data_IF_931785165352
#
_entry.id   IF_931785165352
#
_cell.length_a   1.000
_cell.length_b   1.000
_cell.length_c   1.000
_cell.angle_alpha   90.00
_cell.angle_beta   90.00
_cell.angle_gamma   90.00
#
_symmetry.space_group_name_H-M   'P 1'
#
loop_
_entity.id
_entity.type
_entity.pdbx_description
1 polymer ?
#
# COMPACT_ATOMS: atom_id res chain seq x y z
N UNK A 1 0.62 -20.70 13.03
CA UNK A 1 -0.62 -19.82 12.96
C UNK A 1 -1.13 -19.27 11.05
N UNK A 2 -2.20 -19.41 10.32
CA UNK A 2 -2.28 -19.13 9.38
C UNK A 2 -3.00 -17.52 9.33
N UNK A 3 -2.75 -16.43 10.07
CA UNK A 3 -3.35 -15.52 9.95
C UNK A 3 -2.73 -14.66 11.63
N UNK A 4 -2.55 -13.46 11.39
CA UNK A 4 -2.78 -12.45 12.52
C UNK A 4 -3.53 -12.60 13.70
N UNK A 5 -3.13 -12.52 14.80
CA UNK A 5 -3.84 -12.35 16.21
C UNK A 5 -4.38 -10.95 16.00
N UNK A 6 -5.35 -11.19 14.92
CA UNK A 6 -6.30 -9.32 15.91
C UNK A 6 -7.53 -9.67 15.75
N UNK A 7 -8.33 -8.61 16.33
CA UNK A 7 -9.98 -8.67 16.20
C UNK A 7 -10.36 -8.23 15.42
N UNK A 8 -10.52 -8.90 14.37
CA UNK A 8 -11.00 -8.24 12.92
C UNK A 8 -12.63 -8.52 12.87
N UNK A 9 -13.49 -8.40 14.39
CA UNK A 9 -14.90 -7.70 14.36
C UNK A 9 -14.35 -6.73 14.56
N UNK A 10 -13.54 -5.92 15.69
CA UNK A 10 -13.67 -4.67 15.97
C UNK A 10 -12.75 -4.09 15.03
N UNK A 11 -11.92 -4.32 14.15
CA UNK A 11 -11.16 -3.86 12.89
C UNK A 11 -12.35 -3.37 11.48
N UNK A 12 -13.58 -4.40 11.46
CA UNK A 12 -14.64 -4.25 10.27
C UNK A 12 -15.08 -3.10 11.36
N UNK A 13 -15.89 -3.15 12.07
CA UNK A 13 -16.21 -2.23 12.98
C UNK A 13 -16.00 -1.10 13.25
N UNK A 14 -14.99 -0.64 13.31
CA UNK A 14 -14.08 0.57 12.81
C UNK A 14 -14.21 1.12 11.99
N UNK A 15 -13.61 0.35 10.89
CA UNK A 15 -13.72 0.62 9.48
C UNK A 15 -15.26 0.90 8.83
N UNK A 16 -16.22 0.42 9.49
CA UNK A 16 -17.51 0.67 9.12
C UNK A 16 -18.07 2.01 9.56
N UNK A 17 -17.35 2.32 10.99
CA UNK A 17 -17.63 4.07 11.09
C UNK A 17 -16.80 5.01 10.45
N UNK A 18 -15.73 4.52 9.70
CA UNK A 18 -15.05 5.40 8.88
C UNK A 18 -15.79 5.35 7.68
N UNK A 19 -16.37 4.17 6.82
CA UNK A 19 -16.80 4.23 5.48
C UNK A 19 -17.16 5.69 5.28
N UNK A 20 -18.43 6.40 6.38
CA UNK A 20 -18.76 7.70 5.56
C UNK A 20 -18.20 8.89 5.57
N UNK A 21 -17.12 8.70 6.11
CA UNK A 21 -15.59 10.18 6.06
C UNK A 21 -15.33 10.09 5.08
N UNK A 22 -14.98 8.54 5.14
CA UNK A 22 -13.73 7.90 3.42
C UNK A 22 -14.25 8.27 2.56
N UNK A 23 -16.08 8.42 2.03
CA UNK A 23 -17.02 8.55 1.41
C UNK A 23 -17.26 10.23 0.89
N UNK A 24 -17.17 10.83 1.93
CA UNK A 24 -17.44 12.15 2.17
C UNK A 24 -16.03 13.17 1.62
N UNK A 25 -14.59 12.39 1.32
CA UNK A 25 -13.49 12.65 1.20
C UNK A 25 -13.11 13.85 2.19
N UNK A 26 -14.14 13.83 3.67
CA UNK A 26 -13.08 13.88 5.08
C UNK A 26 -12.03 13.70 5.05
N UNK A 27 -11.55 14.67 5.85
CA UNK A 27 -9.78 14.88 5.89
C UNK A 27 -9.35 13.36 6.72
N UNK A 28 -9.43 12.53 6.58
CA UNK A 28 -8.53 11.27 6.80
C UNK A 28 -7.42 11.25 7.35
N UNK A 29 -6.51 12.59 6.90
CA UNK A 29 -5.08 12.89 7.01
C UNK A 29 -4.62 13.20 8.11
N UNK A 30 -3.31 12.60 8.81
CA UNK A 30 -2.98 13.11 10.21
C UNK A 30 -3.09 14.99 10.07
N UNK A 31 -3.06 15.49 10.93
CA UNK A 31 -3.57 17.26 11.16
C UNK A 31 -2.24 17.21 10.74
N UNK A 32 -1.02 16.99 11.05
CA UNK A 32 0.41 17.60 10.55
C UNK A 32 0.12 18.67 9.30
N UNK A 33 1.09 19.27 9.61
CA UNK A 33 1.52 20.63 8.42
C UNK A 33 1.44 20.19 7.39
N UNK A 34 2.00 19.12 7.15
CA UNK A 34 1.98 18.26 5.81
C UNK A 34 0.45 18.08 5.41
N UNK A 35 -0.63 17.90 5.62
CA UNK A 35 -2.10 17.65 5.54
C UNK A 35 -2.35 18.27 3.67
N UNK A 36 -1.50 19.47 3.33
CA UNK A 36 -1.85 19.93 2.07
C UNK A 36 -1.05 19.46 1.18
N UNK A 37 0.49 18.64 1.39
CA UNK A 37 1.54 17.94 0.95
C UNK A 37 0.27 16.65 0.86
N UNK A 38 0.22 15.95 1.40
CA UNK A 38 -0.90 14.83 1.28
C UNK A 38 -1.73 14.62 0.43
N UNK A 39 -2.56 15.66 0.25
CA UNK A 39 -3.82 15.99 -0.88
C UNK A 39 -3.38 16.27 -1.75
N UNK A 40 -2.29 16.84 -2.50
CA UNK A 40 -1.56 17.17 -3.51
C UNK A 40 -0.62 15.95 -4.37
N UNK A 41 -0.24 15.26 -3.12
CA UNK A 41 0.68 13.91 -3.79
C UNK A 41 -0.51 12.79 -3.94
N UNK A 42 -1.72 12.91 -3.30
CA UNK A 42 -3.03 11.56 -3.78
C UNK A 42 -3.22 12.72 -4.69
N UNK A 43 -3.77 13.57 -5.21
CA UNK A 43 -4.02 14.06 -6.39
C UNK A 43 -3.47 13.72 -7.67
N UNK A 44 -2.12 14.24 -7.58
CA UNK A 44 -1.22 13.82 -8.14
C UNK A 44 -1.26 12.27 -8.68
N UNK A 45 -1.02 11.28 -7.80
CA UNK A 45 -0.89 9.93 -8.20
C UNK A 45 -2.81 9.04 -8.71
N UNK A 46 -3.53 10.24 -8.12
CA UNK A 46 -4.92 9.73 -8.85
C UNK A 46 -4.97 10.18 -10.60
N UNK A 47 -4.29 11.62 -10.69
CA UNK A 47 -3.97 11.64 -12.18
C UNK A 47 -3.17 10.77 -12.70
N UNK A 48 -2.39 10.33 -12.20
CA UNK A 48 -1.39 10.07 -13.34
C UNK A 48 -2.06 8.17 -13.35
N UNK A 49 -2.63 7.72 -12.87
CA UNK A 49 -3.29 6.04 -12.78
C UNK A 49 -4.41 6.54 -13.77
N UNK A 50 -4.96 7.54 -13.53
CA UNK A 50 -5.66 8.20 -14.70
C UNK A 50 -5.47 8.50 -16.22
N UNK A 51 -4.24 8.98 -16.43
CA UNK A 51 -3.60 9.40 -17.44
C UNK A 51 -2.98 7.62 -18.22
N UNK A 52 -2.43 6.84 -17.11
CA UNK A 52 -2.12 5.60 -17.43
C UNK A 52 -2.80 4.52 -17.06
N UNK A 53 -4.54 4.42 -18.29
CA UNK A 53 -5.30 3.42 -17.78
C UNK A 53 -4.31 2.18 -18.21
N UNK A 54 -4.53 0.61 -17.65
CA UNK A 54 -4.42 -0.30 -17.76
C UNK A 54 -4.59 -0.55 -18.93
N UNK A 55 -3.47 -1.57 -19.85
CA UNK A 55 -3.45 -1.05 -21.48
C UNK A 55 -3.69 -2.68 -22.09
N UNK A 56 -4.74 -3.20 -21.26
CA UNK A 56 -5.57 -4.69 -21.52
C UNK A 56 -4.41 -5.36 -21.21
N UNK A 57 -3.27 -5.41 -21.64
CA UNK A 57 -2.12 -6.81 -21.82
C UNK A 57 -2.08 -7.34 -20.21
N UNK A 58 -2.72 -7.23 -19.26
CA UNK A 58 -2.83 -7.81 -17.96
C UNK A 58 -3.58 -8.65 -17.99
N UNK A 59 -3.29 -10.17 -17.72
CA UNK A 59 -4.09 -11.52 -17.52
C UNK A 59 -4.90 -11.72 -16.35
N UNK A 60 -4.56 -10.58 -15.45
CA UNK A 60 -4.43 -10.13 -14.04
C UNK A 60 -4.63 -11.88 -13.01
N UNK A 61 -3.41 -12.74 -13.40
CA UNK A 61 -3.46 -13.88 -13.25
C UNK A 61 -3.22 -14.11 -11.62
N UNK A 62 -2.59 -12.51 -11.19
CA UNK A 62 -2.25 -12.60 -9.45
C UNK A 62 -0.66 -12.89 -9.17
N UNK A 63 0.31 -13.32 -10.23
CA UNK A 63 1.52 -13.74 -9.89
C UNK A 63 1.76 -12.67 -9.17
N UNK A 64 1.98 -11.53 -9.50
CA UNK A 64 2.07 -10.20 -8.84
C UNK A 64 2.67 -10.10 -7.20
N UNK A 65 0.79 -10.43 -7.47
CA UNK A 65 0.59 -10.58 -5.79
C UNK A 65 1.00 -11.51 -4.93
N UNK A 66 1.83 -12.45 -5.54
CA UNK A 66 1.90 -14.10 -5.23
C UNK A 66 3.64 -14.27 -4.55
N UNK A 67 4.07 -13.46 -5.45
CA UNK A 67 5.58 -13.06 -5.84
C UNK A 67 6.48 -11.90 -4.54
N UNK A 68 5.41 -10.88 -4.10
CA UNK A 68 6.01 -9.79 -3.84
C UNK A 68 4.58 -9.81 -1.93
N UNK A 69 5.20 -9.90 -1.23
CA UNK A 69 4.49 -9.22 -0.06
C UNK A 69 3.90 -8.28 0.05
N UNK A 70 2.67 -8.44 0.08
CA UNK A 70 1.57 -6.84 -0.37
C UNK A 70 2.12 -6.14 1.36
N UNK A 71 2.82 -4.91 0.72
CA UNK A 71 3.09 -3.36 1.60
C UNK A 71 2.71 -2.44 0.61
N UNK A 72 2.01 -1.35 1.07
CA UNK A 72 1.98 0.05 0.31
C UNK A 72 2.77 1.36 1.05
N UNK A 73 2.97 2.06 0.30
CA UNK A 73 3.32 3.39 1.23
C UNK A 73 2.06 4.23 1.38
N UNK A 74 2.13 5.29 2.18
CA UNK A 74 0.72 5.58 2.94
C UNK A 74 0.10 6.17 2.08
N UNK A 75 0.65 7.20 0.93
CA UNK A 75 -0.42 8.04 0.13
C UNK A 75 -1.23 6.02 -0.59
N UNK A 76 -0.89 5.26 -1.30
CA UNK A 76 -1.02 4.42 -1.89
C UNK A 76 -2.23 3.74 -0.86
N UNK A 77 -2.08 3.34 0.65
CA UNK A 77 -3.09 3.19 1.28
C UNK A 77 -4.16 3.61 1.41
N UNK A 78 -4.21 5.53 1.21
CA UNK A 78 -4.93 6.61 1.12
C UNK A 78 -5.96 6.48 0.07
N UNK A 79 -5.06 6.08 -0.99
CA UNK A 79 -5.89 6.10 -2.13
C UNK A 79 -6.85 4.55 -2.29
N UNK A 80 -6.25 3.44 -1.39
CA UNK A 80 -7.37 2.71 -1.49
C UNK A 80 -8.78 2.37 -0.98
N UNK A 81 -8.63 3.28 0.32
CA UNK A 81 -9.81 3.77 1.19
C UNK A 81 -11.22 4.26 0.18
N UNK A 82 -11.18 4.82 -0.50
CA UNK A 82 -12.59 5.32 -1.46
C UNK A 82 -12.99 4.19 -2.27
N UNK A 83 -12.01 3.46 -2.49
CA UNK A 83 -12.02 2.07 -3.55
C UNK A 83 -12.25 0.98 -2.73
N UNK A 84 -11.74 0.67 -1.58
CA UNK A 84 -12.54 -0.25 -0.14
C UNK A 84 -14.01 -0.15 0.13
N UNK A 85 -14.20 2.09 0.52
CA UNK A 85 -15.26 2.09 0.72
C UNK A 85 -16.80 2.43 -0.57
N UNK A 86 -16.21 2.11 -1.26
CA UNK A 86 -16.90 2.01 -2.87
C UNK A 86 -17.46 0.32 -2.53
N UNK A 87 -16.89 -0.71 -2.46
CA UNK A 87 -17.62 -1.96 -2.36
C UNK A 87 -19.25 -1.64 -1.71
N UNK A 88 -19.73 -2.76 -1.99
CA UNK A 88 -20.63 -3.74 -1.45
C UNK A 88 -20.68 -3.86 -0.31
N UNK A 89 -21.45 -3.62 1.21
CA UNK A 89 -20.77 -3.73 2.50
C UNK A 89 -20.37 -5.58 2.95
N UNK A 90 -21.43 -6.19 2.20
CA UNK A 90 -20.77 -8.01 2.26
C UNK A 90 -19.35 -8.47 1.55
N UNK A 91 -18.88 -7.74 0.62
CA UNK A 91 -17.71 -7.50 0.01
C UNK A 91 -16.71 -6.97 1.45
N UNK A 92 -17.29 -5.84 1.61
CA UNK A 92 -16.14 -5.73 2.77
C UNK A 92 -16.22 -6.24 3.83
N UNK A 93 -17.10 -6.98 4.73
CA UNK A 93 -16.92 -7.70 5.50
C UNK A 93 -16.31 -8.92 5.48
N UNK A 94 -16.61 -9.54 3.85
CA UNK A 94 -15.71 -10.84 3.86
C UNK A 94 -14.25 -10.69 3.72
N UNK A 95 -13.90 -9.19 3.07
CA UNK A 95 -12.41 -8.79 3.29
C UNK A 95 -12.15 -8.73 4.87
N UNK A 96 -12.62 -8.22 5.70
CA UNK A 96 -12.00 -8.18 6.79
C UNK A 96 -11.88 -8.83 7.40
N UNK A 97 -13.27 -9.58 7.79
CA UNK A 97 -13.48 -11.31 8.56
C UNK A 97 -12.51 -12.38 8.01
N UNK A 98 -12.02 -12.31 6.79
CA UNK A 98 -11.47 -13.82 5.91
C UNK A 98 -10.25 -13.54 5.26
N UNK A 99 -10.27 -12.55 4.83
CA UNK A 99 -8.82 -12.13 3.61
C UNK A 99 -7.64 -11.59 4.33
N UNK A 100 -7.94 -9.97 5.06
CA UNK A 100 -6.94 -9.16 5.96
C UNK A 100 -6.15 -10.20 7.42
N UNK A 101 -5.06 -9.43 7.07
CA UNK A 101 -3.92 -10.38 7.85
C UNK A 101 -3.21 -12.32 8.03
N UNK A 102 -3.86 -12.88 6.61
CA UNK A 102 -3.70 -13.94 6.25
C UNK A 102 -2.19 -13.47 6.20
N UNK A 103 -1.25 -15.27 6.74
CA UNK A 103 0.24 -15.17 6.49
C UNK A 103 0.75 -16.55 5.55
N UNK A 104 1.61 -16.54 5.13
CA UNK A 104 2.38 -17.67 4.45
C UNK A 104 2.78 -18.19 5.54
N UNK A 105 3.97 -19.63 5.06
CA UNK A 105 4.69 -20.43 6.08
C UNK A 105 5.56 -19.69 6.58
N UNK A 106 6.55 -18.46 5.90
CA UNK A 106 7.59 -18.24 5.93
C UNK A 106 7.08 -16.47 7.30
N UNK A 107 5.75 -16.67 7.69
CA UNK A 107 5.13 -15.30 8.76
C UNK A 107 5.12 -14.25 7.52
N UNK A 108 5.29 -14.32 6.24
CA UNK A 108 4.98 -12.99 5.52
C UNK A 108 3.33 -12.56 5.29
N UNK A 109 3.08 -11.45 5.26
CA UNK A 109 1.57 -11.04 4.85
C UNK A 109 1.43 -11.36 3.39
N UNK A 110 0.34 -12.37 3.22
CA UNK A 110 -0.07 -12.51 2.27
C UNK A 110 -1.24 -11.51 1.65
N UNK A 111 -0.94 -11.22 0.45
CA UNK A 111 -2.08 -9.84 -0.25
C UNK A 111 -3.70 -10.25 0.30
N UNK A 112 -3.85 -9.29 0.74
CA UNK A 112 -5.25 -9.51 1.05
C UNK A 112 -6.51 -9.40 -0.13
N UNK A 113 -5.49 -8.64 -0.94
CA UNK A 113 -6.95 -8.50 -2.45
C UNK A 113 -6.54 -9.33 -3.15
N UNK A 114 -6.23 -10.78 -3.22
CA UNK A 114 -5.35 -11.95 -4.29
C UNK A 114 -7.27 -12.81 -4.38
N UNK A 115 -7.75 -13.29 -5.48
CA UNK A 115 -8.93 -13.52 -5.38
C UNK A 115 -8.10 -15.05 -6.79
N UNK A 116 -9.22 -15.47 -6.77
CA UNK A 116 -8.97 -16.62 -7.94
C UNK A 116 -8.73 -15.84 -8.80
N UNK A 117 -9.56 -15.18 -9.58
CA UNK A 117 -9.93 -14.36 -10.64
C UNK A 117 -8.71 -13.22 -10.76
N UNK A 118 -7.59 -13.24 -9.77
CA UNK A 118 -6.34 -12.06 -9.86
C UNK A 118 -7.01 -11.06 -8.71
N UNK A 119 -6.41 -9.75 -9.10
CA UNK A 119 -6.26 -8.77 -7.91
C UNK A 119 -8.38 -8.33 -7.65
N UNK A 120 -8.60 -8.10 -6.61
CA UNK A 120 -9.71 -7.49 -6.67
C UNK A 120 -9.77 -5.94 -6.43
N UNK A 121 -8.68 -5.60 -6.46
CA UNK A 121 -8.23 -3.70 -5.95
C UNK A 121 -7.79 -3.24 -7.74
N UNK A 122 -7.75 -4.03 -8.22
CA UNK A 122 -6.92 -4.34 -9.79
C UNK A 122 -7.27 -2.67 -10.54
N UNK A 123 -8.87 -2.24 -10.52
CA UNK A 123 -8.58 -0.98 -11.01
C UNK A 123 -8.10 0.11 -10.28
N UNK A 124 -8.18 0.35 -8.75
CA UNK A 124 -7.64 0.99 -8.24
C UNK A 124 -6.46 0.81 -7.34
N UNK A 125 -5.43 0.05 -7.50
CA UNK A 125 -4.69 -0.75 -7.10
C UNK A 125 -3.36 0.67 -7.44
N UNK A 126 -2.32 0.37 -6.82
CA UNK A 126 -1.40 1.17 -6.50
C UNK A 126 -0.49 1.34 -7.76
N UNK A 127 0.60 2.03 -8.54
CA UNK A 127 0.92 1.94 -9.52
C UNK A 127 2.39 0.96 -9.13
N UNK A 128 2.48 0.35 -8.39
CA UNK A 128 3.48 -0.64 -8.09
C UNK A 128 3.27 -1.82 -8.44
N UNK A 129 2.09 -2.32 -8.45
CA UNK A 129 1.37 -3.35 -8.51
C UNK A 129 0.89 -3.91 -10.33
N UNK A 130 1.07 -2.56 -11.20
CA UNK A 130 0.47 -2.95 -12.17
C UNK A 130 1.41 -3.67 -13.29
N UNK A 131 0.90 -4.43 -13.87
CA UNK A 131 2.12 -5.12 -15.00
C UNK A 131 2.22 -3.94 -16.12
N UNK A 132 0.90 -3.09 -16.42
CA UNK A 132 1.15 -2.12 -17.75
C UNK A 132 2.26 -1.15 -17.11
N UNK A 133 3.27 -1.32 -16.14
CA UNK A 133 3.84 -0.24 -15.92
C UNK A 133 5.12 -0.55 -16.39
N UNK A 134 5.22 -2.38 -16.48
CA UNK A 134 6.14 -2.60 -17.01
C UNK A 134 5.94 -3.63 -18.88
N UNK A 135 4.96 -2.78 -19.54
CA UNK A 135 4.29 -2.76 -20.83
C UNK A 135 4.03 -4.13 -21.01
N UNK A 136 4.27 -4.77 -22.67
CA UNK A 136 3.99 -6.11 -23.00
C UNK A 136 4.66 -7.35 -22.30
N UNK A 137 5.69 -6.97 -21.66
CA UNK A 137 6.90 -7.98 -21.19
C UNK A 137 7.89 -7.21 -20.23
N UNK A 138 8.02 -8.16 -19.16
CA UNK A 138 8.85 -8.24 -18.08
C UNK A 138 9.80 -9.22 -18.80
N UNK A 139 10.59 -8.77 -20.21
CA UNK A 139 11.50 -9.73 -20.55
C UNK A 139 12.65 -9.40 -19.35
N UNK A 140 13.20 -10.18 -18.21
CA UNK A 140 14.00 -10.70 -18.01
C UNK A 140 14.77 -11.90 -18.59
N UNK A 141 15.55 -11.23 -19.74
CA UNK A 141 16.04 -12.63 -21.11
C UNK A 141 16.58 -13.95 -20.40
N UNK A 142 17.67 -14.04 -19.10
CA UNK A 142 18.24 -15.02 -18.50
C UNK A 142 18.09 -15.40 -16.76
N UNK A 143 17.47 -14.56 -15.71
CA UNK A 143 17.30 -14.43 -14.26
C UNK A 143 16.79 -13.91 -14.09
N UNK A 144 14.92 -14.11 -13.13
CA UNK A 144 14.92 -13.71 -12.18
C UNK A 144 15.54 -12.96 -10.91
N UNK A 145 16.65 -12.20 -11.11
CA UNK A 145 17.81 -11.81 -10.01
C UNK A 145 17.25 -10.39 -10.39
N UNK A 146 16.12 -9.19 -9.51
CA UNK A 146 16.44 -7.98 -9.15
C UNK A 146 17.68 -7.59 -9.32
N UNK A 147 18.37 -7.70 -10.13
CA UNK A 147 19.83 -6.83 -9.47
C UNK A 147 20.47 -5.94 -10.46
N UNK A 148 20.06 -6.05 -12.26
CA UNK A 148 20.48 -5.21 -12.63
C UNK A 148 18.93 -4.65 -13.65
N UNK A 149 18.97 -3.36 -13.92
CA UNK A 149 17.79 -2.83 -14.75
C UNK A 149 18.40 -2.69 -15.96
N UNK A 150 19.30 -2.83 -16.69
CA UNK A 150 20.06 -3.15 -17.58
C UNK A 150 19.80 -3.64 -18.55
N UNK A 151 18.69 -4.85 -18.36
CA UNK A 151 18.76 -6.04 -19.43
C UNK A 151 16.94 -5.76 -19.68
N UNK A 152 15.99 -5.02 -19.46
CA UNK A 152 15.11 -4.87 -19.64
C UNK A 152 14.52 -4.33 -21.15
N UNK A 153 13.79 -5.11 -21.65
CA UNK A 153 13.56 -4.57 -22.88
C UNK A 153 12.55 -3.34 -23.48
N UNK A 154 12.25 -2.98 -22.12
CA UNK A 154 11.19 -1.75 -22.07
C UNK A 154 11.67 -0.56 -20.90
N UNK A 155 13.06 -0.87 -21.10
CA UNK A 155 13.97 -0.07 -19.72
C UNK A 155 13.53 1.60 -19.44
N UNK A 156 12.95 2.05 -20.54
CA UNK A 156 12.83 3.28 -20.62
C UNK A 156 11.50 4.16 -20.26
N UNK A 157 10.27 3.05 -20.31
CA UNK A 157 9.12 3.05 -20.03
C UNK A 157 8.98 3.03 -18.43
N UNK A 158 10.10 1.76 -18.00
CA UNK A 158 9.92 1.65 -16.52
C UNK A 158 11.17 2.54 -16.16
N UNK A 159 12.01 3.27 -15.79
CA UNK A 159 12.32 4.22 -15.58
C UNK A 159 12.02 5.74 -15.71
N UNK A 160 10.58 6.09 -16.62
CA UNK A 160 10.06 6.98 -16.64
C UNK A 160 9.08 6.68 -15.48
N UNK A 161 8.35 5.59 -15.33
CA UNK A 161 7.23 5.10 -14.00
C UNK A 161 7.88 5.23 -12.95
N UNK A 162 9.16 4.49 -12.67
CA UNK A 162 9.90 4.38 -11.26
C UNK A 162 10.03 5.79 -11.32
N UNK A 163 10.05 6.60 -11.57
CA UNK A 163 10.61 8.27 -11.65
C UNK A 163 9.94 8.70 -11.01
N UNK A 164 8.00 8.66 -12.35
CA UNK A 164 7.26 8.81 -11.59
C UNK A 164 6.19 8.51 -10.37
N UNK A 165 6.29 7.06 -10.27
CA UNK A 165 5.86 6.79 -8.85
C UNK A 165 7.06 7.55 -7.78
N UNK A 166 8.21 7.09 -8.04
CA UNK A 166 8.92 7.76 -7.17
C UNK A 166 8.96 9.48 -6.84
N UNK A 167 8.50 10.14 -7.46
CA UNK A 167 7.74 11.39 -7.61
C UNK A 167 6.64 11.86 -6.73
N UNK A 168 5.83 10.26 -7.00
CA UNK A 168 4.63 10.31 -5.96
C UNK A 168 5.03 10.34 -4.22
N UNK A 169 5.56 9.68 -3.90
CA UNK A 169 6.38 9.29 -2.92
C UNK A 169 7.01 10.46 -2.58
N UNK A 170 7.89 11.11 -2.54
CA UNK A 170 9.06 12.57 -2.64
C UNK A 170 8.44 13.43 -2.89
N UNK A 171 8.81 14.59 -2.05
CA UNK A 171 8.52 16.02 -2.19
C UNK A 171 9.93 16.70 -1.49
N UNK A 172 9.99 18.13 -1.98
CA UNK A 172 11.12 19.02 -1.82
C UNK A 172 10.68 19.68 -0.62
N UNK A 173 11.14 19.48 0.64
CA UNK A 173 11.15 20.07 1.68
C UNK A 173 11.30 21.93 1.75
N UNK A 174 11.45 22.61 2.68
CA UNK A 174 11.70 24.23 2.91
C UNK A 174 12.90 24.62 2.30
N UNK A 175 13.87 23.63 2.69
CA UNK A 175 15.90 23.79 2.33
C UNK A 175 15.61 23.06 0.89
N UNK A 176 15.04 22.64 0.17
CA UNK A 176 15.06 21.96 -1.33
C UNK A 176 15.72 20.68 -1.04
N UNK A 177 15.65 19.81 0.08
CA UNK A 177 15.91 18.43 0.25
C UNK A 177 15.16 17.64 -0.57
N UNK A 178 15.09 16.57 -1.34
CA UNK A 178 13.92 15.55 -1.57
C UNK A 178 13.68 15.01 -0.16
N UNK A 179 12.25 14.94 0.25
CA UNK A 179 12.36 14.44 1.58
C UNK A 179 10.96 12.90 1.21
N UNK A 180 11.05 11.73 2.12
CA UNK A 180 9.31 10.81 1.41
C UNK A 180 8.78 11.67 2.70
N UNK A 181 7.33 11.10 1.87
CA UNK A 181 5.90 10.77 3.04
C UNK A 181 5.55 9.88 3.72
N UNK A 182 5.75 10.69 5.08
CA UNK A 182 5.70 9.00 6.22
C UNK A 182 4.72 9.38 7.08
N UNK A 183 3.98 8.35 7.66
CA UNK A 183 2.80 8.47 8.68
C UNK A 183 3.77 8.68 10.23
N UNK A 184 3.81 9.70 11.24
CA UNK A 184 4.42 9.71 12.41
C UNK A 184 3.92 8.81 13.34
N UNK A 185 4.60 8.07 13.93
CA UNK A 185 4.77 7.01 14.93
C UNK A 185 4.92 7.68 16.38
N UNK A 186 4.52 8.63 16.67
CA UNK A 186 4.33 9.56 17.96
C UNK A 186 4.48 8.59 18.83
N UNK A 187 3.78 7.85 19.25
CA UNK A 187 3.50 7.24 20.46
C UNK A 187 4.58 5.97 20.39
N UNK A 188 5.24 5.62 19.79
CA UNK A 188 6.42 4.32 19.81
C UNK A 188 7.33 5.03 19.93
N UNK A 189 8.49 4.41 21.25
CA UNK A 189 9.73 5.02 21.48
C UNK A 189 10.73 4.16 20.79
N UNK A 190 11.81 4.68 20.39
CA UNK A 190 12.42 6.10 20.40
C UNK A 190 12.88 5.72 18.91
N UNK A 191 13.44 7.26 18.99
CA UNK A 191 12.65 8.25 18.81
C UNK A 191 11.60 8.72 17.79
N UNK A 192 11.07 9.85 17.17
CA UNK A 192 10.25 9.85 15.95
C UNK A 192 10.20 9.52 14.86
N UNK A 193 10.32 8.13 14.80
CA UNK A 193 10.48 7.14 13.41
C UNK A 193 9.00 7.36 12.26
N UNK A 194 8.78 7.38 11.57
CA UNK A 194 7.93 7.57 10.74
C UNK A 194 7.81 6.22 9.62
N UNK A 195 6.72 5.67 9.49
CA UNK A 195 6.50 4.64 8.59
C UNK A 195 5.71 5.19 7.09
N UNK A 196 7.40 4.68 6.19
CA UNK A 196 7.37 5.30 4.76
C UNK A 196 6.42 4.04 3.93
N UNK A 197 6.58 2.89 4.89
CA UNK A 197 6.09 1.30 4.10
C UNK A 197 6.01 0.66 5.36
N UNK A 198 4.11 0.13 4.98
CA UNK A 198 4.12 -0.85 6.09
C UNK A 198 2.84 -2.04 5.01
N UNK A 199 2.43 -2.81 5.88
CA UNK A 199 1.47 -3.99 5.60
C UNK A 199 -0.36 -3.25 5.45
N UNK A 200 -1.00 -4.03 4.68
CA UNK A 200 -2.29 -3.01 4.97
C UNK A 200 -3.09 -3.19 6.52
N UNK A 201 -2.40 -4.15 7.16
CA UNK A 201 -3.14 -4.08 8.57
C UNK A 201 -2.33 -3.12 9.08
N UNK A 202 -1.21 -2.61 9.53
CA UNK A 202 -0.69 -1.68 10.11
C UNK A 202 -0.89 -0.47 9.54
N UNK A 203 -1.50 -0.57 8.27
CA UNK A 203 -2.15 1.42 8.11
C UNK A 203 -3.33 1.46 8.91
N UNK A 204 -4.24 0.30 8.49
CA UNK A 204 -5.77 0.05 9.15
C UNK A 204 -5.56 0.23 10.57
N UNK A 205 -4.64 -0.38 11.44
CA UNK A 205 -4.78 0.02 12.84
C UNK A 205 -3.76 1.68 13.65
N UNK A 206 -3.45 2.02 12.44
CA UNK A 206 -2.61 3.50 12.95
C UNK A 206 -4.08 4.26 12.61
N UNK A 207 -4.75 4.19 11.08
CA UNK A 207 -5.91 5.18 11.07
C UNK A 207 -6.91 4.69 12.00
N UNK A 208 -7.15 4.01 12.83
CA UNK A 208 -8.46 3.81 13.50
C UNK A 208 -7.82 3.98 14.81
N UNK A 209 -6.54 4.97 15.03
CA UNK A 209 -5.82 4.86 16.64
C UNK A 209 -5.55 4.22 17.16
N UNK A 210 -5.57 2.73 16.85
CA UNK A 210 -4.81 1.28 17.78
C UNK A 210 -3.18 1.50 17.58
N UNK A 211 -2.56 2.03 18.37
CA UNK A 211 -1.05 2.02 18.49
C UNK A 211 -0.71 0.88 18.89
N UNK A 212 -1.37 0.21 20.15
CA UNK A 212 -0.59 -0.86 21.07
C UNK A 212 -1.10 -2.05 20.20
N UNK A 213 -1.95 -2.61 19.67
CA UNK A 213 -2.48 -3.71 18.51
C UNK A 213 -1.22 -3.09 17.56
N UNK A 214 -0.79 -2.17 17.04
CA UNK A 214 0.33 -2.15 16.06
C UNK A 214 1.44 -2.92 16.71
N UNK A 215 1.82 -2.15 17.46
CA UNK A 215 3.36 -2.55 18.49
C UNK A 215 3.12 -4.50 18.93
N UNK A 216 2.27 -4.71 19.49
CA UNK A 216 1.62 -5.59 19.45
C UNK A 216 2.31 -7.04 18.01
N UNK A 217 1.55 -6.45 17.61
CA UNK A 217 1.79 -7.07 16.02
C UNK A 217 3.11 -6.88 15.64
N UNK A 218 4.01 -5.93 15.14
CA UNK A 218 5.64 -5.62 15.06
C UNK A 218 6.23 -6.77 15.65
N UNK A 219 6.02 -6.68 17.40
CA UNK A 219 6.95 -7.42 18.28
C UNK A 219 6.08 -8.88 18.22
N UNK A 220 5.83 -9.50 16.93
CA UNK A 220 5.54 -11.35 16.58
C UNK A 220 6.29 -11.94 16.60
N UNK A 221 6.84 -12.64 17.22
CA UNK A 221 8.31 -13.60 16.93
C UNK A 221 7.98 -13.91 15.36
N UNK A 222 7.21 -14.34 15.07
CA UNK A 222 7.09 -15.23 13.59
C UNK A 222 6.28 -14.47 12.65
N UNK A 223 6.06 -13.10 13.04
CA UNK A 223 5.65 -12.00 12.07
C UNK A 223 7.15 -11.13 11.16
N UNK A 224 6.92 -11.12 10.02
CA UNK A 224 7.83 -10.70 9.25
C UNK A 224 7.29 -9.51 8.40
N UNK A 225 6.83 -8.66 8.50
CA UNK A 225 6.27 -7.36 7.90
C UNK A 225 7.82 -6.64 6.93
N UNK A 226 7.01 -6.44 5.87
CA UNK A 226 8.09 -5.56 4.88
C UNK A 226 7.94 -3.54 5.81
N UNK A 227 8.59 -3.68 6.57
CA UNK A 227 8.79 -2.11 6.97
C UNK A 227 10.16 -1.53 6.45
N UNK A 228 9.60 -0.19 6.38
CA UNK A 228 10.37 0.72 6.35
C UNK A 228 10.36 1.85 7.19
N UNK A 229 11.45 2.62 7.60
CA UNK A 229 11.67 3.76 8.67
C UNK A 229 12.11 4.58 8.44
N UNK A 230 11.88 6.23 8.27
CA UNK A 230 12.18 7.51 8.09
C UNK A 230 12.87 7.91 9.63
N UNK A 231 14.31 7.78 9.66
CA UNK A 231 14.82 8.67 10.47
C UNK A 231 14.27 9.87 10.74
N UNK A 232 14.40 10.34 11.96
CA UNK A 232 14.03 11.66 12.56
C UNK A 232 15.57 12.89 11.76
#
# INVERSE_FOLDING_TARGET
MTRLPLDYQKLYAGWRALVPAVKAAARLFPPLPAAEVWQNKLQLMHNIIRSHPDTGDCDRCGRCCREFPFACRPIEFFYLLPHLAGWPEQQQEQFFLWRLGQLEQEGRSRCPFLESAGCAIYAGRPLVCRRSIFGRHICNKQARQFDSFGEWCNMEEVLKQLTLTNLVYYYEDADGRHSELYWPLNRLKPPAAGLTVAPLEIWLLLLLDDPAACRRLIDLAYYRPLLAFYPA
#
